data_IF_962737801581
#
_entry.id   IF_962737801581
#
_cell.length_a   1.000
_cell.length_b   1.000
_cell.length_c   1.000
_cell.angle_alpha   90.00
_cell.angle_beta   90.00
_cell.angle_gamma   90.00
#
_symmetry.space_group_name_H-M   'P 1'
#
loop_
_entity.id
_entity.type
_entity.pdbx_description
1 polymer ?
#
# COMPACT_ATOMS: atom_id res chain seq x y z
N UNK A 1 1.14 -7.00 -36.55
CA UNK A 1 1.30 -5.64 -35.03
C UNK A 1 0.56 -5.90 -33.63
N UNK A 2 0.90 -6.50 -32.56
CA UNK A 2 2.20 -6.62 -31.89
C UNK A 2 1.61 -6.68 -30.60
N UNK A 3 1.68 -8.11 -29.73
CA UNK A 3 1.20 -7.77 -28.72
C UNK A 3 2.06 -7.72 -27.74
N UNK A 4 2.05 -6.20 -27.50
CA UNK A 4 3.18 -5.67 -26.36
C UNK A 4 2.37 -6.03 -24.92
N UNK A 5 3.16 -7.20 -24.76
CA UNK A 5 2.96 -7.62 -23.49
C UNK A 5 3.66 -6.39 -22.22
N UNK A 6 3.58 -5.50 -21.32
CA UNK A 6 2.90 -4.36 -20.70
C UNK A 6 4.81 -3.63 -21.25
N UNK A 7 4.04 -2.61 -21.99
CA UNK A 7 4.80 -1.48 -22.18
C UNK A 7 4.17 -0.42 -21.26
N UNK A 8 4.89 0.91 -20.36
CA UNK A 8 4.91 1.94 -19.90
C UNK A 8 3.30 2.28 -18.83
N UNK A 9 2.17 1.20 -19.23
CA UNK A 9 0.93 1.03 -18.74
C UNK A 9 0.44 0.26 -17.66
N UNK A 10 1.52 -0.86 -17.40
CA UNK A 10 1.28 -2.01 -16.24
C UNK A 10 0.16 -3.06 -16.69
N UNK A 11 0.00 -4.03 -16.20
CA UNK A 11 -0.67 -4.86 -15.99
C UNK A 11 -2.46 -4.63 -15.18
N UNK A 12 -3.39 -4.05 -15.28
CA UNK A 12 -4.62 -3.84 -14.31
C UNK A 12 -5.41 -2.68 -15.06
N UNK A 13 -5.10 -1.57 -15.55
CA UNK A 13 -5.64 -0.39 -16.01
C UNK A 13 -6.60 -0.63 -17.43
N UNK A 14 -5.96 -0.81 -18.57
CA UNK A 14 -6.56 -1.32 -19.29
C UNK A 14 -6.59 -2.89 -20.13
N UNK A 15 -8.30 -2.81 -20.26
CA UNK A 15 -8.87 -4.27 -20.24
C UNK A 15 -8.22 -4.75 -21.50
N UNK A 16 -7.80 -4.06 -22.37
CA UNK A 16 -7.07 -4.86 -23.33
C UNK A 16 -5.76 -5.60 -23.52
N UNK A 17 -5.56 -5.21 -22.65
CA UNK A 17 -3.90 -5.80 -22.12
C UNK A 17 -4.02 -7.04 -20.75
N UNK A 18 -5.35 -7.05 -20.60
CA UNK A 18 -5.36 -8.45 -18.96
C UNK A 18 -5.28 -9.59 -19.61
N UNK A 19 -3.80 -10.24 -19.14
CA UNK A 19 -3.24 -11.41 -19.28
C UNK A 19 -4.06 -12.46 -19.38
N UNK A 20 -5.42 -12.27 -18.61
CA UNK A 20 -5.94 -13.25 -17.75
C UNK A 20 -7.00 -13.49 -18.75
N UNK A 21 -7.52 -12.66 -19.95
CA UNK A 21 -8.35 -12.21 -20.29
C UNK A 21 -8.35 -13.57 -21.84
N UNK A 22 -9.49 -14.21 -22.20
CA UNK A 22 -9.60 -14.94 -23.42
C UNK A 22 -10.38 -13.52 -24.49
N UNK A 23 -9.95 -13.98 -25.45
CA UNK A 23 -11.05 -13.28 -26.49
C UNK A 23 -12.87 -13.15 -26.30
N UNK A 24 -13.16 -14.64 -25.51
CA UNK A 24 -14.07 -14.94 -24.97
C UNK A 24 -14.73 -14.02 -23.70
N UNK A 25 -13.41 -14.08 -22.81
CA UNK A 25 -13.25 -13.27 -21.78
C UNK A 25 -13.88 -11.89 -21.84
N UNK A 26 -13.33 -11.86 -23.07
CA UNK A 26 -13.14 -10.12 -23.24
C UNK A 26 -14.60 -9.70 -23.71
N UNK A 27 -14.63 -10.62 -24.57
CA UNK A 27 -16.35 -10.27 -25.43
C UNK A 27 -17.88 -10.42 -23.90
N UNK A 28 -17.35 -11.62 -23.61
CA UNK A 28 -18.89 -11.54 -22.30
C UNK A 28 -18.61 -10.18 -21.05
N UNK A 29 -17.68 -9.75 -20.79
CA UNK A 29 -16.71 -8.37 -19.94
C UNK A 29 -17.66 -7.57 -20.95
N UNK A 30 -17.63 -7.14 -21.89
CA UNK A 30 -18.09 -5.92 -22.79
C UNK A 30 -19.35 -6.02 -22.82
N UNK A 31 -20.09 -7.38 -22.83
CA UNK A 31 -21.60 -7.40 -22.98
C UNK A 31 -22.31 -7.27 -21.48
N UNK A 32 -21.51 -7.49 -20.56
CA UNK A 32 -21.83 -7.30 -19.04
C UNK A 32 -22.24 -5.97 -19.10
N UNK A 33 -20.43 -4.88 -19.20
CA UNK A 33 -21.39 -3.64 -18.93
C UNK A 33 -22.35 -2.83 -19.72
N UNK A 34 -22.37 -3.44 -21.31
CA UNK A 34 -23.68 -3.11 -21.86
C UNK A 34 -24.92 -2.99 -21.40
N UNK A 35 -25.06 -4.76 -20.94
CA UNK A 35 -26.17 -4.71 -20.02
C UNK A 35 -26.38 -4.45 -18.71
N UNK A 36 -25.42 -3.24 -18.33
CA UNK A 36 -25.60 -2.45 -16.68
C UNK A 36 -25.74 -1.23 -17.21
N UNK A 37 -25.18 -0.73 -18.24
CA UNK A 37 -25.73 0.91 -19.06
C UNK A 37 -27.06 1.13 -19.26
N UNK A 38 -27.18 -0.41 -20.07
CA UNK A 38 -28.78 -0.19 -20.21
C UNK A 38 -29.59 -0.05 -19.32
N UNK A 39 -29.69 -1.08 -17.89
CA UNK A 39 -30.16 -0.73 -16.93
C UNK A 39 -30.77 0.54 -16.18
N UNK A 40 -29.23 1.70 -16.76
CA UNK A 40 -29.15 2.94 -15.78
C UNK A 40 -29.95 3.85 -16.45
N UNK A 41 -30.50 3.58 -17.94
CA UNK A 41 -31.01 4.75 -18.66
C UNK A 41 -30.28 5.10 -19.78
N UNK A 42 -29.21 4.63 -19.70
CA UNK A 42 -28.32 4.91 -21.23
C UNK A 42 -28.97 4.33 -22.59
N UNK A 43 -30.00 5.02 -23.43
CA UNK A 43 -30.78 4.62 -23.97
C UNK A 43 -29.50 4.29 -25.44
N UNK A 44 -29.62 3.48 -26.25
CA UNK A 44 -29.35 2.99 -27.85
C UNK A 44 -27.49 3.29 -27.53
N UNK A 45 -27.37 1.84 -26.50
CA UNK A 45 -26.35 1.57 -26.46
C UNK A 45 -25.64 0.28 -27.28
N UNK A 46 -26.69 -0.15 -28.08
CA UNK A 46 -25.95 -1.05 -28.78
C UNK A 46 -25.93 -0.46 -30.48
N UNK A 47 -26.59 1.25 -30.59
CA UNK A 47 -26.22 1.91 -31.63
C UNK A 47 -24.78 2.74 -31.12
N UNK A 48 -24.92 3.00 -30.10
CA UNK A 48 -23.39 3.80 -29.84
C UNK A 48 -22.13 2.76 -29.95
N UNK A 49 -22.55 1.67 -29.87
CA UNK A 49 -21.16 0.76 -30.10
C UNK A 49 -19.72 0.50 -28.54
N UNK A 50 -20.56 0.92 -27.66
CA UNK A 50 -19.87 0.82 -26.45
C UNK A 50 -18.78 0.03 -26.58
N UNK A 51 -17.33 0.39 -26.12
CA UNK A 51 -16.13 -0.35 -25.58
C UNK A 51 -15.76 0.22 -24.29
N UNK A 52 -15.71 -0.59 -23.71
CA UNK A 52 -15.24 -0.51 -22.28
C UNK A 52 -13.62 -0.82 -21.99
N UNK A 53 -12.80 0.28 -22.30
CA UNK A 53 -11.27 -0.24 -22.46
C UNK A 53 -10.43 0.46 -21.54
N UNK A 54 -11.00 0.73 -20.07
CA UNK A 54 -10.02 0.96 -18.80
C UNK A 54 -10.91 0.41 -17.92
N UNK A 55 -10.56 -0.17 -17.00
CA UNK A 55 -11.13 -0.10 -15.00
C UNK A 55 -10.12 0.03 -14.17
N UNK A 56 -10.50 1.51 -13.60
CA UNK A 56 -9.61 1.74 -12.10
C UNK A 56 -10.67 1.56 -11.08
N UNK A 57 -9.73 1.13 -10.25
CA UNK A 57 -10.61 1.03 -8.90
C UNK A 57 -11.51 0.12 -8.68
N UNK A 58 -11.59 -0.91 -9.75
CA UNK A 58 -12.92 -2.16 -9.73
C UNK A 58 -14.30 -1.21 -10.38
N UNK A 59 -14.68 -0.29 -9.95
CA UNK A 59 -16.02 0.18 -9.55
C UNK A 59 -16.37 1.74 -10.56
N UNK A 60 -14.81 1.91 -11.47
CA UNK A 60 -14.70 3.21 -11.59
C UNK A 60 -14.60 2.52 -13.70
N UNK A 61 -15.28 2.42 -14.87
CA UNK A 61 -15.17 2.14 -16.03
C UNK A 61 -15.01 3.26 -17.13
N UNK A 62 -14.22 3.38 -17.79
CA UNK A 62 -14.01 4.27 -18.79
C UNK A 62 -14.25 3.64 -20.45
N UNK A 63 -14.75 3.75 -20.88
CA UNK A 63 -15.88 3.67 -22.04
C UNK A 63 -15.61 4.83 -23.05
N UNK A 64 -15.98 4.35 -24.44
CA UNK A 64 -15.65 5.37 -25.64
C UNK A 64 -17.05 4.87 -26.23
N UNK A 65 -17.69 5.41 -27.02
CA UNK A 65 -18.61 5.21 -27.96
C UNK A 65 -18.21 5.00 -29.44
N UNK A 66 -17.39 3.76 -29.77
CA UNK A 66 -16.97 3.32 -31.24
C UNK A 66 -18.27 4.16 -32.65
N UNK A 67 -18.92 3.96 -31.99
CA UNK A 67 -20.13 4.85 -34.00
C UNK A 67 -19.41 6.54 -33.72
N UNK A 68 -18.89 6.92 -32.62
CA UNK A 68 -18.55 8.37 -32.72
C UNK A 68 -17.12 8.81 -33.26
N UNK A 69 -17.12 9.47 -33.81
CA UNK A 69 -15.74 9.74 -34.54
C UNK A 69 -14.65 10.94 -33.90
N UNK A 70 -15.12 11.57 -32.44
CA UNK A 70 -14.81 12.03 -31.55
C UNK A 70 -13.73 11.25 -30.37
N UNK A 71 -14.12 9.73 -30.35
CA UNK A 71 -13.97 9.07 -29.27
C UNK A 71 -13.94 9.51 -28.05
N UNK A 72 -14.92 10.59 -27.29
CA UNK A 72 -15.04 11.31 -26.04
C UNK A 72 -15.21 10.09 -25.42
N UNK A 73 -14.25 10.17 -24.18
CA UNK A 73 -14.08 9.30 -22.81
C UNK A 73 -15.07 9.41 -22.09
N UNK A 74 -15.81 8.43 -21.54
CA UNK A 74 -16.88 8.40 -20.27
C UNK A 74 -16.36 7.75 -19.40
N UNK A 75 -17.10 8.10 -17.98
CA UNK A 75 -16.32 7.36 -17.41
C UNK A 75 -18.14 6.69 -16.27
N UNK A 76 -17.91 5.90 -16.03
CA UNK A 76 -18.92 4.70 -15.14
C UNK A 76 -18.62 4.93 -13.97
N UNK A 77 -19.34 4.97 -13.18
CA UNK A 77 -19.06 4.81 -11.62
C UNK A 77 -20.63 3.70 -11.24
N UNK A 78 -19.70 2.21 -11.01
CA UNK A 78 -20.50 0.90 -11.00
C UNK A 78 -21.15 1.29 -9.37
N UNK A 79 -20.50 1.90 -8.79
CA UNK A 79 -20.61 2.31 -7.03
C UNK A 79 -22.26 3.01 -6.78
N UNK A 80 -22.29 3.76 -7.63
CA UNK A 80 -24.07 4.38 -7.43
C UNK A 80 -24.65 4.95 -9.11
N UNK A 81 -23.90 3.92 -9.83
CA UNK A 81 -24.68 3.71 -11.22
C UNK A 81 -25.12 5.06 -12.00
N UNK A 82 -24.10 5.42 -12.13
CA UNK A 82 -24.02 6.81 -12.67
C UNK A 82 -22.89 7.24 -13.61
N UNK A 83 -23.17 7.43 -15.00
CA UNK A 83 -22.17 8.01 -16.18
C UNK A 83 -21.84 9.54 -16.39
N UNK A 84 -20.69 9.96 -16.55
CA UNK A 84 -20.34 11.12 -17.02
C UNK A 84 -19.30 11.75 -17.95
N UNK A 85 -19.39 12.40 -19.02
CA UNK A 85 -18.70 12.37 -19.96
C UNK A 85 -17.56 13.13 -19.42
N UNK A 86 -16.13 12.97 -19.69
CA UNK A 86 -14.97 12.82 -19.68
C UNK A 86 -14.78 13.96 -20.41
N UNK A 87 -13.98 15.46 -19.99
CA UNK A 87 -13.34 16.67 -20.65
C UNK A 87 -12.30 15.72 -21.71
N UNK A 88 -12.66 14.71 -22.16
CA UNK A 88 -11.05 13.99 -22.94
C UNK A 88 -11.66 13.28 -24.04
N UNK A 89 -10.79 13.28 -24.84
CA UNK A 89 -10.90 11.72 -26.40
C UNK A 89 -10.27 11.10 -25.50
N UNK A 90 -10.30 9.53 -26.27
CA UNK A 90 -9.01 8.72 -26.09
C UNK A 90 -7.40 8.98 -26.14
N UNK A 91 -7.10 9.56 -27.29
CA UNK A 91 -6.19 9.91 -27.46
C UNK A 91 -5.40 10.76 -26.18
N UNK A 92 -6.06 11.62 -25.57
CA UNK A 92 -5.66 12.71 -24.69
C UNK A 92 -6.14 12.17 -23.33
N UNK A 93 -6.74 10.63 -22.66
CA UNK A 93 -6.77 9.87 -21.99
C UNK A 93 -5.71 9.23 -21.78
N UNK A 94 -4.89 8.97 -23.10
CA UNK A 94 -3.65 7.62 -22.99
C UNK A 94 -2.89 8.55 -22.72
N UNK A 95 -2.40 9.83 -23.40
CA UNK A 95 -1.50 10.77 -22.71
C UNK A 95 -1.47 10.92 -21.61
N UNK A 96 -2.71 11.35 -20.61
CA UNK A 96 -3.04 11.20 -19.23
C UNK A 96 -2.05 10.05 -18.78
N UNK A 97 -2.65 9.05 -18.84
CA UNK A 97 -2.37 7.83 -18.57
C UNK A 97 -0.61 7.15 -18.36
N UNK A 98 -0.11 7.95 -19.53
CA UNK A 98 1.49 7.78 -19.98
C UNK A 98 1.96 8.89 -18.87
N UNK A 99 1.66 10.26 -18.46
CA UNK A 99 2.12 11.30 -17.65
C UNK A 99 1.72 11.15 -16.31
N UNK A 100 1.23 10.07 -16.13
CA UNK A 100 0.50 9.79 -14.56
C UNK A 100 1.10 8.69 -14.28
N UNK A 101 2.06 7.87 -14.86
CA UNK A 101 2.31 6.59 -14.83
C UNK A 101 4.31 7.02 -15.73
N UNK A 102 4.31 8.21 -15.82
CA UNK A 102 5.96 8.43 -15.91
C UNK A 102 6.79 8.91 -14.54
N UNK A 103 7.59 7.76 -14.64
CA UNK A 103 8.07 7.68 -12.73
C UNK A 103 8.86 8.70 -12.01
N UNK A 104 8.64 9.78 -12.27
CA UNK A 104 9.39 11.53 -11.78
C UNK A 104 8.60 12.35 -11.33
N UNK A 105 7.13 12.08 -10.57
CA UNK A 105 6.58 12.51 -9.51
C UNK A 105 5.90 11.93 -8.06
N UNK A 106 7.55 11.92 -7.55
CA UNK A 106 7.41 12.00 -5.90
C UNK A 106 6.37 11.07 -5.22
N UNK A 107 7.48 10.26 -4.56
CA UNK A 107 7.15 9.92 -3.45
C UNK A 107 5.99 8.81 -2.77
N UNK A 108 5.05 8.15 -3.12
CA UNK A 108 4.39 7.09 -1.99
C UNK A 108 4.48 6.17 -3.10
N UNK A 109 5.25 4.92 -3.11
CA UNK A 109 4.94 3.72 -4.11
C UNK A 109 4.43 2.90 -2.83
N UNK A 110 2.79 2.43 -3.69
CA UNK A 110 2.11 1.79 -3.09
C UNK A 110 1.28 2.64 -1.94
N UNK A 111 -0.04 2.51 -2.30
CA UNK A 111 -1.33 2.72 -1.55
C UNK A 111 -2.46 1.89 -1.49
N UNK A 112 -3.34 2.51 -0.26
CA UNK A 112 -4.37 1.27 0.01
C UNK A 112 -5.54 1.89 -0.20
N UNK A 113 -5.87 3.29 -0.46
CA UNK A 113 -6.56 4.21 -1.14
C UNK A 113 -6.61 4.82 -2.55
N UNK A 114 -7.51 4.72 -3.18
CA UNK A 114 -8.24 5.82 -4.40
C UNK A 114 -7.98 7.34 -4.12
N UNK A 115 -7.59 7.84 -5.71
CA UNK A 115 -6.96 8.99 -6.06
C UNK A 115 -7.67 9.20 -5.46
N UNK A 116 -9.16 9.57 -5.41
CA UNK A 116 -10.89 9.77 -5.52
C UNK A 116 -11.04 10.13 -3.96
N UNK A 117 -10.36 9.02 -3.09
CA UNK A 117 -10.61 9.34 -1.70
C UNK A 117 -9.88 10.00 -0.92
N UNK A 118 -8.83 9.58 -1.67
CA UNK A 118 -7.62 11.11 -0.95
C UNK A 118 -7.63 12.39 -1.43
N UNK A 119 -8.45 12.94 -2.15
CA UNK A 119 -8.61 13.80 -2.23
C UNK A 119 -10.14 14.61 -1.10
N UNK A 120 -10.51 13.88 -0.21
CA UNK A 120 -11.17 14.42 0.69
C UNK A 120 -9.80 15.12 2.23
N UNK A 121 -9.12 15.62 1.90
CA UNK A 121 -8.15 16.09 2.98
C UNK A 121 -7.04 17.30 1.95
N UNK A 122 -7.16 18.09 1.56
CA UNK A 122 -5.66 19.08 1.30
C UNK A 122 -5.05 19.03 2.46
N UNK A 123 -3.80 18.72 2.58
CA UNK A 123 -2.55 18.89 3.24
C UNK A 123 -2.52 17.42 3.86
N UNK A 124 -1.47 16.47 3.60
CA UNK A 124 -0.90 15.24 3.40
C UNK A 124 -0.14 16.00 4.89
N UNK A 125 -0.29 15.80 6.66
CA UNK A 125 0.92 16.60 7.12
C UNK A 125 1.52 15.51 7.83
N UNK A 126 2.92 15.50 7.89
CA UNK A 126 3.75 14.72 8.35
C UNK A 126 3.49 14.65 10.27
N UNK A 127 2.39 13.39 10.72
CA UNK A 127 1.81 13.30 11.71
C UNK A 127 3.66 12.90 13.02
N UNK A 128 3.22 13.93 14.16
CA UNK A 128 4.36 14.06 15.15
C UNK A 128 4.26 12.55 15.76
N UNK A 129 5.30 11.62 15.74
CA UNK A 129 5.23 10.37 16.51
C UNK A 129 4.91 10.29 17.39
N UNK A 130 5.41 11.46 18.45
CA UNK A 130 5.39 11.52 20.14
C UNK A 130 3.61 11.78 20.68
N UNK A 131 3.14 11.95 19.86
CA UNK A 131 1.60 11.94 20.02
C UNK A 131 0.92 10.27 19.97
N UNK A 132 1.84 9.69 19.21
CA UNK A 132 1.24 7.85 19.30
C UNK A 132 2.31 6.84 20.29
N UNK A 133 3.42 7.61 20.80
CA UNK A 133 3.85 6.89 21.72
C UNK A 133 3.96 7.13 23.48
N UNK A 134 3.29 6.58 23.53
CA UNK A 134 3.25 5.89 25.22
C UNK A 134 4.71 5.39 25.77
N UNK A 135 4.67 6.30 26.80
CA UNK A 135 6.10 6.04 27.57
C UNK A 135 6.60 4.91 27.93
N UNK A 136 5.52 3.65 27.84
CA UNK A 136 5.76 2.51 28.07
C UNK A 136 6.37 1.54 26.48
N UNK A 137 5.83 2.63 25.22
CA UNK A 137 6.35 2.08 24.25
C UNK A 137 7.54 2.36 23.83
N UNK A 138 8.71 3.36 25.10
CA UNK A 138 9.60 3.88 24.28
C UNK A 138 10.98 3.46 24.73
N UNK A 139 11.13 1.78 23.68
CA UNK A 139 11.72 0.98 23.63
C UNK A 139 12.57 0.34 22.89
N UNK A 140 13.48 -0.14 22.44
CA UNK A 140 14.10 -1.00 21.80
C UNK A 140 13.21 -2.29 20.92
N UNK A 141 12.17 -2.58 21.54
CA UNK A 141 11.18 -3.60 21.36
C UNK A 141 9.98 -3.12 20.46
N UNK A 142 9.97 -1.94 21.04
CA UNK A 142 8.81 -1.10 19.60
C UNK A 142 8.72 -0.66 18.31
N UNK A 143 8.38 -1.11 17.43
CA UNK A 143 9.00 -0.73 16.05
C UNK A 143 8.78 0.93 15.72
N UNK A 144 7.81 1.66 16.46
CA UNK A 144 7.70 2.93 15.73
C UNK A 144 8.45 3.49 16.63
N UNK A 145 8.92 3.05 17.75
CA UNK A 145 10.51 3.86 18.32
C UNK A 145 11.76 3.89 17.94
N UNK A 146 12.09 3.19 16.99
CA UNK A 146 12.78 2.64 16.03
C UNK A 146 12.99 2.96 14.88
N UNK A 147 11.69 3.17 14.64
CA UNK A 147 11.59 4.12 13.81
C UNK A 147 11.72 5.60 13.75
N UNK A 148 10.93 6.31 15.13
CA UNK A 148 11.84 7.70 15.39
C UNK A 148 12.80 7.58 15.76
N UNK A 149 13.79 6.92 15.86
CA UNK A 149 15.32 6.76 16.33
C UNK A 149 16.19 7.05 15.21
N UNK A 150 15.11 6.37 14.21
CA UNK A 150 15.87 6.25 12.51
C UNK A 150 15.52 7.26 11.88
N UNK A 151 14.64 8.06 12.13
CA UNK A 151 14.13 9.21 11.41
C UNK A 151 15.07 10.32 11.64
N UNK A 152 14.63 10.69 13.00
CA UNK A 152 15.63 11.27 13.35
C UNK A 152 17.31 11.52 13.51
N UNK A 153 17.87 10.02 13.57
CA UNK A 153 19.15 10.15 13.36
C UNK A 153 20.05 10.52 11.67
N UNK A 154 18.52 9.99 10.95
CA UNK A 154 18.90 10.41 9.67
C UNK A 154 18.05 11.89 8.95
N UNK A 155 17.66 12.44 9.65
CA UNK A 155 16.88 14.33 9.32
C UNK A 155 16.06 13.70 8.16
N UNK A 156 15.40 12.28 8.61
CA UNK A 156 14.15 11.92 7.26
C UNK A 156 12.95 12.41 8.29
N UNK A 157 11.77 12.08 7.59
CA UNK A 157 10.52 11.95 7.97
C UNK A 157 9.67 11.01 7.30
N UNK A 158 8.48 10.53 7.99
CA UNK A 158 7.57 9.17 7.75
C UNK A 158 6.14 9.87 7.47
N UNK A 159 5.61 8.96 6.85
CA UNK A 159 3.79 9.98 6.35
C UNK A 159 3.44 8.93 6.44
N UNK A 160 2.39 8.66 7.59
CA UNK A 160 0.74 7.64 7.26
C UNK A 160 -0.30 7.90 6.95
N UNK A 161 -1.30 7.71 7.22
CA UNK A 161 -2.99 7.82 6.89
C UNK A 161 -3.38 8.33 8.11
N UNK A 162 -4.40 9.59 7.51
CA UNK A 162 -4.86 9.95 8.79
C UNK A 162 -6.43 8.95 9.68
N UNK A 163 -7.11 9.37 10.37
CA UNK A 163 -8.20 8.57 11.06
C UNK A 163 -9.25 8.32 10.05
N UNK A 164 -9.23 9.57 9.41
CA UNK A 164 -10.62 9.19 8.46
C UNK A 164 -10.01 8.49 7.08
N UNK A 165 -8.93 8.36 6.60
CA UNK A 165 -8.55 7.71 5.99
C UNK A 165 -8.41 6.31 6.12
N UNK A 166 -8.02 5.92 7.42
CA UNK A 166 -7.58 4.89 8.14
C UNK A 166 -9.47 4.23 8.25
N UNK A 167 -10.62 5.17 8.55
CA UNK A 167 -12.13 4.24 8.17
C UNK A 167 -11.92 3.82 7.28
N UNK A 168 -12.08 4.85 5.77
CA UNK A 168 -12.03 4.33 4.82
C UNK A 168 -11.05 2.99 3.89
N UNK A 169 -9.76 3.23 4.71
CA UNK A 169 -9.42 1.59 4.91
C UNK A 169 -10.27 0.37 5.30
N UNK A 170 -10.62 0.29 6.01
CA UNK A 170 -11.00 -0.11 6.75
C UNK A 170 -12.53 -0.78 6.58
N UNK A 171 -13.51 0.30 5.86
CA UNK A 171 -14.39 0.17 4.89
C UNK A 171 -14.47 -0.58 3.84
N UNK A 172 -12.95 -0.50 3.21
CA UNK A 172 -12.88 -0.76 1.54
C UNK A 172 -12.60 -2.00 1.70
N UNK A 173 -11.50 -2.53 2.35
CA UNK A 173 -10.90 -3.74 2.66
C UNK A 173 -12.02 -4.73 3.27
N UNK A 174 -13.01 -3.90 4.14
CA UNK A 174 -13.51 -5.02 5.12
C UNK A 174 -13.04 -5.66 5.98
N UNK A 175 -11.79 -4.61 6.38
CA UNK A 175 -11.00 -4.94 8.14
C UNK A 175 -11.22 -3.76 8.94
N UNK A 176 -10.61 -4.57 10.34
CA UNK A 176 -10.99 -3.50 11.55
C UNK A 176 -9.20 -3.10 11.57
N UNK A 177 -8.73 -2.28 11.91
CA UNK A 177 -7.54 -1.77 11.87
C UNK A 177 -7.14 -0.99 13.63
N UNK A 178 -6.47 -2.00 14.50
CA UNK A 178 -7.11 -1.72 15.76
C UNK A 178 -5.44 -1.74 16.45
N UNK A 179 -5.36 -1.16 17.82
CA UNK A 179 -3.85 -1.02 18.41
C UNK A 179 -2.89 -1.00 17.90
N UNK A 180 -1.60 -1.33 18.18
CA UNK A 180 0.08 -1.25 17.42
C UNK A 180 -0.57 -0.88 15.80
N UNK A 181 -0.86 -1.97 15.13
CA UNK A 181 -1.32 -1.98 13.63
C UNK A 181 -1.94 -0.75 12.74
N UNK A 182 -2.94 0.01 13.89
CA UNK A 182 -3.14 1.70 13.44
C UNK A 182 -1.91 2.65 13.93
N UNK A 183 -1.44 2.38 15.02
CA UNK A 183 0.01 3.05 15.13
C UNK A 183 0.57 3.09 13.70
N UNK A 184 1.56 2.10 13.18
CA UNK A 184 1.34 2.08 12.27
C UNK A 184 0.99 1.90 10.74
N UNK A 185 -0.28 2.49 10.87
CA UNK A 185 -0.96 3.24 9.61
C UNK A 185 -0.45 4.39 9.78
N UNK A 186 -0.72 4.93 10.90
CA UNK A 186 -0.53 6.19 10.95
C UNK A 186 0.65 7.05 10.76
N UNK A 187 1.90 6.39 11.44
CA UNK A 187 3.41 6.78 11.29
C UNK A 187 4.08 6.43 10.42
N UNK A 188 3.32 5.34 9.47
CA UNK A 188 4.31 4.62 8.81
C UNK A 188 3.22 4.32 7.09
N UNK A 189 2.04 4.01 7.67
CA UNK A 189 1.39 3.39 6.17
C UNK A 189 1.54 3.79 4.82
N UNK A 190 2.03 4.71 4.46
CA UNK A 190 2.02 5.31 3.18
C UNK A 190 4.20 5.03 3.19
N UNK A 191 4.61 5.29 3.86
CA UNK A 191 6.04 5.14 3.73
C UNK A 191 6.99 4.40 5.32
N UNK A 192 7.24 4.18 5.27
CA UNK A 192 7.95 3.54 6.51
C UNK A 192 9.59 4.65 6.50
N UNK A 193 9.90 5.79 6.35
CA UNK A 193 10.94 6.34 6.46
C UNK A 193 12.21 5.85 5.97
N UNK A 194 12.00 4.88 4.69
CA UNK A 194 13.13 3.95 4.56
C UNK A 194 13.78 2.57 5.32
N UNK A 195 13.25 2.71 6.36
CA UNK A 195 13.54 1.71 7.68
C UNK A 195 13.68 0.44 7.50
N UNK A 196 12.73 0.06 6.76
CA UNK A 196 12.15 -1.62 5.82
C UNK A 196 12.75 -1.52 4.52
N UNK A 197 12.78 -2.10 3.49
CA UNK A 197 12.94 -2.92 2.31
C UNK A 197 11.44 -2.92 2.00
N UNK A 198 11.51 -1.97 0.42
CA UNK A 198 9.90 -1.66 -0.06
C UNK A 198 9.20 -2.70 -0.37
N UNK A 199 10.37 -4.09 -0.66
CA UNK A 199 9.72 -5.35 -1.13
C UNK A 199 9.40 -6.02 -0.42
N UNK A 200 9.42 -5.95 0.60
CA UNK A 200 9.20 -6.79 1.95
C UNK A 200 7.71 -6.73 2.64
N UNK A 201 7.26 -5.63 2.27
CA UNK A 201 5.74 -5.08 2.70
C UNK A 201 4.38 -5.04 2.21
N UNK A 202 3.61 -5.45 2.01
CA UNK A 202 2.84 -5.85 0.10
C UNK A 202 2.54 -4.18 -0.19
N UNK A 203 1.70 -3.66 0.91
CA UNK A 203 1.25 -2.29 0.24
C UNK A 203 2.24 -1.26 -0.26
N UNK A 204 3.53 -1.48 0.23
CA UNK A 204 4.85 -1.07 -0.46
C UNK A 204 4.91 -1.29 -1.57
N UNK A 205 4.43 -1.99 -2.35
CA UNK A 205 4.25 -2.93 -3.73
C UNK A 205 4.11 -1.74 -4.90
N UNK A 206 4.49 -1.48 -5.72
CA UNK A 206 4.05 -0.85 -6.74
C UNK A 206 2.83 -1.35 -7.65
N UNK A 207 1.99 -1.80 -6.38
CA UNK A 207 0.75 -2.62 -6.87
C UNK A 207 -0.58 -0.78 -6.58
N UNK A 208 -1.10 -1.04 -7.67
CA UNK A 208 -2.54 0.19 -7.15
C UNK A 208 -3.53 -0.51 -6.75
N UNK A 209 -4.61 -0.04 -5.93
CA UNK A 209 -5.64 -0.31 -4.95
C UNK A 209 -6.09 -1.60 -5.33
N UNK A 210 -6.52 -1.53 -6.77
CA UNK A 210 -7.14 -2.62 -6.94
C UNK A 210 -6.22 -3.87 -7.34
N UNK A 211 -5.15 -4.23 -7.46
CA UNK A 211 -4.06 -4.90 -7.45
C UNK A 211 -4.09 -5.20 -6.21
N UNK A 212 -4.11 -4.63 -5.20
CA UNK A 212 -4.16 -5.04 -3.58
C UNK A 212 -5.21 -5.37 -3.35
N UNK A 213 -6.55 -5.51 -3.64
CA UNK A 213 -7.43 -6.21 -3.30
C UNK A 213 -7.73 -7.43 -3.87
N UNK A 214 -7.06 -7.15 -5.26
CA UNK A 214 -7.34 -8.86 -6.36
C UNK A 214 -6.50 -9.43 -5.81
N UNK A 215 -5.10 -9.06 -5.15
CA UNK A 215 -4.37 -9.59 -4.01
C UNK A 215 -4.79 -10.57 -3.22
N UNK A 216 -5.57 -9.62 -1.78
CA UNK A 216 -6.03 -10.32 -1.06
C UNK A 216 -7.00 -11.35 -1.12
N UNK A 217 -8.09 -10.89 -2.12
CA UNK A 217 -9.19 -12.36 -2.46
C UNK A 217 -8.33 -13.32 -3.00
N UNK A 218 -7.72 -13.52 -4.11
CA UNK A 218 -7.39 -14.45 -4.65
C UNK A 218 -6.96 -15.28 -3.89
N UNK A 219 -5.73 -14.46 -2.87
CA UNK A 219 -4.57 -15.22 -1.47
C UNK A 219 -5.55 -15.53 -0.35
N UNK A 220 -7.10 -15.07 -0.14
CA UNK A 220 -8.46 -15.89 0.86
C UNK A 220 -8.74 -17.36 -0.18
N UNK A 221 -9.21 -17.02 -1.42
CA UNK A 221 -10.19 -18.05 -1.99
C UNK A 221 -8.84 -19.29 -2.12
N UNK A 222 -7.72 -18.76 -2.86
CA UNK A 222 -6.89 -20.39 -3.33
C UNK A 222 -5.88 -20.85 -1.65
N UNK A 223 -5.52 -19.85 -1.18
CA UNK A 223 -5.06 -20.41 0.27
C UNK A 223 -5.41 -20.44 1.35
N UNK A 224 -6.35 -19.78 1.97
CA UNK A 224 -7.14 -19.90 2.77
C UNK A 224 -8.47 -21.04 2.62
N UNK A 225 -9.34 -21.07 2.07
CA UNK A 225 -10.63 -21.37 1.42
C UNK A 225 -10.14 -22.82 1.33
N UNK A 226 -9.70 -23.13 -0.22
CA UNK A 226 -9.58 -24.18 -0.80
C UNK A 226 -8.91 -24.85 -0.10
N UNK A 227 -8.23 -25.07 0.96
CA UNK A 227 -7.31 -25.52 1.86
C UNK A 227 -7.72 -25.61 3.13
N UNK A 228 -8.98 -25.32 3.45
CA UNK A 228 -9.34 -25.26 4.52
C UNK A 228 -9.44 -25.07 5.88
N UNK A 229 -8.51 -23.50 5.56
CA UNK A 229 -7.87 -22.96 6.53
C UNK A 229 -8.28 -22.04 7.41
N UNK A 230 -9.89 -21.75 7.15
CA UNK A 230 -10.98 -20.56 7.77
C UNK A 230 -10.94 -21.34 9.08
N UNK A 231 -10.88 -22.41 10.01
CA UNK A 231 -11.24 -22.33 11.07
C UNK A 231 -9.97 -22.07 11.92
N UNK A 232 -8.63 -21.77 11.07
CA UNK A 232 -7.97 -21.73 12.00
C UNK A 232 -7.41 -20.11 12.02
N UNK A 233 -8.17 -18.86 10.76
CA UNK A 233 -7.91 -17.72 10.83
C UNK A 233 -9.15 -17.28 10.30
N UNK A 234 -9.49 -16.74 10.81
CA UNK A 234 -11.48 -16.20 10.57
C UNK A 234 -11.06 -15.10 10.24
N UNK A 235 -10.49 -13.69 10.57
CA UNK A 235 -9.81 -12.87 10.02
C UNK A 235 -8.55 -12.08 10.24
N UNK A 236 -8.55 -11.87 9.01
CA UNK A 236 -6.53 -11.38 8.25
C UNK A 236 -6.41 -10.46 8.01
N UNK A 237 -5.65 -9.42 7.75
CA UNK A 237 -5.27 -8.71 7.02
C UNK A 237 -3.72 -9.04 6.45
N UNK A 238 -3.56 -9.58 4.98
CA UNK A 238 -2.03 -9.76 4.42
C UNK A 238 -1.05 -8.83 4.34
N UNK A 239 0.20 -8.77 4.68
CA UNK A 239 0.93 -7.51 5.19
C UNK A 239 2.06 -7.71 4.75
N UNK A 240 2.43 -8.72 4.49
CA UNK A 240 4.04 -9.40 4.14
C UNK A 240 3.99 -10.19 3.76
N UNK A 241 5.01 -9.81 2.36
CA UNK A 241 5.73 -10.91 1.24
C UNK A 241 7.47 -10.63 1.46
N UNK A 242 7.80 -11.59 2.26
CA UNK A 242 9.35 -11.31 2.55
C UNK A 242 9.67 -12.63 1.39
N UNK A 243 9.37 -13.34 1.10
CA UNK A 243 9.55 -13.88 -0.23
C UNK A 243 8.71 -14.70 -1.09
N UNK A 244 8.95 -15.05 -1.68
CA UNK A 244 7.77 -15.87 -2.83
C UNK A 244 6.85 -16.57 -2.54
N UNK A 245 7.79 -17.77 -1.88
CA UNK A 245 6.63 -18.98 -1.17
C UNK A 245 6.03 -18.62 0.20
N UNK A 246 6.72 -17.67 0.69
CA UNK A 246 6.23 -17.17 2.16
C UNK A 246 5.79 -16.42 2.72
N UNK A 247 4.12 -16.06 2.98
CA UNK A 247 3.63 -14.84 3.26
C UNK A 247 3.34 -14.65 4.57
N UNK A 248 3.17 -13.59 5.50
CA UNK A 248 2.58 -13.28 6.56
C UNK A 248 0.93 -12.18 6.82
N UNK A 249 0.79 -13.04 7.69
CA UNK A 249 -0.84 -12.33 7.95
C UNK A 249 -0.55 -12.00 9.74
N UNK A 250 -1.36 -11.04 9.10
CA UNK A 250 -2.08 -10.69 10.65
C UNK A 250 -3.59 -10.75 11.50
N UNK A 251 -3.38 -11.59 12.29
CA UNK A 251 -4.80 -11.82 12.59
C UNK A 251 -5.32 -10.64 13.34
N UNK A 252 -6.69 -10.34 12.58
CA UNK A 252 -7.55 -8.47 12.97
C UNK A 252 -8.89 -8.97 13.59
N UNK A 253 -9.22 -10.85 14.02
CA UNK A 253 -10.15 -10.91 14.41
C UNK A 253 -11.00 -9.83 15.84
N UNK A 254 -11.87 -9.89 16.00
CA UNK A 254 -12.57 -8.98 17.01
C UNK A 254 -12.27 -9.15 18.10
N UNK A 255 -12.42 -10.43 19.09
CA UNK A 255 -12.08 -10.67 20.27
C UNK A 255 -10.90 -10.92 20.66
N UNK A 256 -9.34 -10.44 19.29
CA UNK A 256 -8.48 -11.40 20.29
C UNK A 256 -7.86 -10.34 21.36
N UNK A 257 -6.77 -10.15 22.05
CA UNK A 257 -6.41 -9.35 23.56
C UNK A 257 -5.06 -8.70 22.02
N UNK A 258 -4.40 -9.65 21.20
CA UNK A 258 -3.24 -9.29 20.30
C UNK A 258 -3.28 -9.55 19.11
N UNK A 259 -2.72 -8.73 18.22
CA UNK A 259 -2.68 -8.75 16.74
C UNK A 259 -1.41 -9.68 16.72
N UNK A 260 -2.07 -11.55 16.09
CA UNK A 260 -0.59 -12.12 16.16
C UNK A 260 -0.58 -12.66 14.49
N UNK A 261 0.59 -12.53 14.34
CA UNK A 261 1.59 -12.87 13.11
C UNK A 261 0.92 -14.48 12.69
N UNK A 262 0.54 -14.70 11.65
CA UNK A 262 0.72 -16.29 10.72
C UNK A 262 1.73 -16.17 9.36
N UNK A 263 2.44 -17.16 9.30
CA UNK A 263 3.33 -17.83 8.12
C UNK A 263 2.07 -18.26 7.48
N UNK A 264 1.99 -18.12 6.00
CA UNK A 264 1.31 -19.40 4.98
C UNK A 264 2.82 -19.82 4.24
N UNK A 265 2.77 -20.78 3.95
CA UNK A 265 3.50 -21.88 3.25
C UNK A 265 3.06 -21.95 2.02
N UNK A 266 3.58 -21.37 0.83
CA UNK A 266 2.48 -21.25 -0.52
C UNK A 266 2.90 -22.93 -1.21
N UNK A 267 4.32 -23.52 -0.74
CA UNK A 267 4.46 -24.82 -1.23
C UNK A 267 3.86 -25.94 -0.85
N UNK A 268 4.39 -26.10 1.13
CA UNK A 268 3.36 -26.73 1.62
C UNK A 268 1.77 -26.62 1.99
N UNK A 269 1.11 -25.91 1.41
CA UNK A 269 0.15 -25.14 1.90
C UNK A 269 -0.66 -25.08 3.03
N UNK A 270 0.92 -24.94 4.37
CA UNK A 270 0.70 -25.04 6.02
C UNK A 270 0.46 -23.76 6.15
N UNK A 271 -0.63 -23.12 6.84
CA UNK A 271 -0.90 -22.09 7.83
C UNK A 271 0.18 -22.29 9.20
N UNK A 272 1.08 -22.01 9.50
CA UNK A 272 1.55 -21.79 11.17
C UNK A 272 1.48 -20.08 12.24
N UNK A 273 1.01 -20.63 13.01
CA UNK A 273 0.71 -19.10 14.17
C UNK A 273 2.83 -19.43 14.59
N UNK A 274 3.28 -17.89 14.26
CA UNK A 274 4.54 -17.38 14.77
C UNK A 274 4.85 -17.43 15.99
N UNK A 275 3.85 -17.30 17.50
CA UNK A 275 3.99 -16.91 18.90
C UNK A 275 4.37 -15.23 18.81
N UNK A 276 4.22 -14.64 17.97
CA UNK A 276 4.83 -13.08 17.73
C UNK A 276 3.61 -12.49 17.18
N UNK A 277 3.42 -11.16 18.19
CA UNK A 277 2.51 -10.05 17.72
C UNK A 277 2.90 -9.41 16.39
N UNK A 278 2.60 -8.60 15.95
CA UNK A 278 2.92 -7.72 14.58
C UNK A 278 3.88 -6.49 15.29
N UNK A 279 3.58 -6.09 16.78
CA UNK A 279 5.16 -5.42 16.97
C UNK A 279 6.12 -6.29 16.77
N UNK A 280 6.43 -7.04 17.51
CA UNK A 280 7.22 -8.13 17.36
C UNK A 280 7.51 -8.33 16.48
N UNK A 281 6.97 -8.89 15.62
CA UNK A 281 7.38 -9.49 14.15
C UNK A 281 8.06 -8.19 13.07
N UNK A 282 7.40 -6.86 13.35
CA UNK A 282 8.17 -6.02 12.30
C UNK A 282 9.14 -5.34 13.36
N UNK A 283 9.48 -4.93 14.65
CA UNK A 283 10.99 -5.24 15.31
C UNK A 283 12.23 -6.52 15.06
N UNK A 284 11.92 -7.67 14.06
CA UNK A 284 12.78 -8.78 14.05
C UNK A 284 12.94 -8.50 12.40
N UNK A 285 11.97 -7.90 12.21
CA UNK A 285 12.15 -7.60 10.26
C UNK A 285 12.85 -6.29 10.58
N UNK A 286 13.03 -5.52 11.23
CA UNK A 286 13.61 -3.83 11.11
C UNK A 286 15.45 -4.56 11.84
N UNK A 287 15.68 -5.57 12.73
CA UNK A 287 16.79 -6.26 12.78
C UNK A 287 17.41 -6.84 12.10
N UNK A 288 16.38 -7.81 11.51
CA UNK A 288 17.29 -8.86 10.11
C UNK A 288 17.60 -7.54 9.17
N UNK A 289 16.96 -6.63 8.84
CA UNK A 289 17.31 -5.68 7.64
C UNK A 289 18.00 -4.76 7.51
N UNK A 290 18.57 -4.35 8.90
CA UNK A 290 19.34 -3.27 9.80
C UNK A 290 20.23 -3.96 10.88
N UNK A 291 21.04 -4.76 10.90
CA UNK A 291 21.67 -5.33 11.82
C UNK A 291 22.66 -4.50 12.90
N UNK A 292 22.97 -3.51 12.26
CA UNK A 292 23.97 -2.33 12.49
C UNK A 292 23.17 -1.02 13.52
N UNK A 293 22.23 -1.21 13.34
CA UNK A 293 20.91 -0.30 13.99
C UNK A 293 20.96 -0.14 15.19
N UNK A 294 21.65 -1.31 16.63
CA UNK A 294 22.18 -1.01 17.70
C UNK A 294 23.28 -1.05 17.83
N UNK A 295 24.38 -1.01 16.96
CA UNK A 295 25.71 -1.17 17.13
C UNK A 295 26.79 0.02 17.54
N UNK A 296 25.81 1.23 17.29
CA UNK A 296 26.80 2.40 17.67
C UNK A 296 25.86 3.10 19.52
N UNK A 297 26.46 2.16 20.21
CA UNK A 297 26.57 3.06 21.50
C UNK A 297 27.44 4.31 21.69
N UNK A 298 26.83 5.75 21.42
CA UNK A 298 27.06 6.55 21.67
C UNK A 298 28.17 6.39 22.35
N UNK A 299 30.02 6.40 22.15
CA UNK A 299 30.69 6.47 22.82
C UNK A 299 30.91 8.01 23.46
N UNK A 300 30.02 8.53 24.72
CA UNK A 300 30.34 9.16 24.98
C UNK A 300 32.19 9.56 25.32
N UNK A 301 32.62 10.24 23.97
CA UNK A 301 33.86 10.54 24.51
C UNK A 301 34.44 10.95 26.19
N UNK A 302 34.91 10.21 26.27
CA UNK A 302 35.94 10.67 27.80
C UNK A 302 36.42 11.63 27.75
N UNK A 303 35.97 13.03 28.02
CA UNK A 303 37.21 14.13 28.48
C UNK A 303 38.26 13.40 29.16
N UNK A 304 39.38 13.01 28.64
CA UNK A 304 40.95 13.77 28.93
C UNK A 304 40.85 14.43 29.41
N UNK A 305 41.13 14.68 31.01
CA UNK A 305 41.28 15.62 32.04
C UNK A 305 42.85 15.96 31.99
N UNK A 306 43.44 16.84 30.85
CA UNK A 306 44.72 17.10 31.37
C UNK A 306 44.68 18.21 32.24
N UNK A 307 45.56 17.61 33.28
CA UNK A 307 45.25 18.78 34.77
C UNK A 307 47.07 19.31 33.67
N UNK A 308 46.96 20.64 33.81
CA UNK A 308 47.86 21.84 33.18
C UNK A 308 48.54 21.79 34.62
N UNK A 309 49.35 21.10 35.39
CA UNK A 309 50.33 21.71 36.66
C UNK A 309 50.11 23.66 36.26
N UNK A 310 50.28 24.00 36.68
CA UNK A 310 50.65 25.79 36.86
C UNK A 310 51.76 25.42 37.89
N UNK A 311 52.84 25.18 37.19
CA UNK A 311 54.28 25.46 37.61
C UNK A 311 55.12 25.60 36.97
N UNK A 312 55.33 26.24 36.09
CA UNK A 312 56.75 26.54 35.14
C UNK A 312 56.70 27.83 34.30
N UNK A 313 56.29 28.97 34.44
CA UNK A 313 56.37 30.07 34.16
C UNK A 313 56.19 31.53 35.02
N UNK A 314 57.14 31.94 35.90
CA UNK A 314 57.56 32.66 36.47
C UNK A 314 59.34 32.49 36.62
N UNK A 315 59.31 33.89 34.95
CA UNK A 315 60.75 33.96 34.74
C UNK A 315 61.20 34.43 33.51
N UNK A 316 61.50 35.74 33.35
CA UNK A 316 62.20 36.36 32.24
C UNK A 316 60.94 37.28 31.28
N UNK A 317 60.99 38.17 31.94
CA UNK A 317 60.95 39.73 30.70
C UNK A 317 61.39 41.03 31.72
N UNK A 318 62.43 40.83 32.03
CA UNK A 318 62.75 42.60 31.77
C UNK A 318 63.75 43.09 30.53
#
# INVERSE_FOLDING_TARGET
MGRNSSGILGYGYLVFYNPFFTPRKNLIFQEFDRNAFCKIGMKNILESKIFVFSVEDETIEYFIKTSDDDFKVYKYYGSYDKIEEVSMNFDEYMKLLIYIKEPNNDNFIGDLLPKEIKNLNKNITPQKIDNYLSEDKKNDNNFIYLLKKYLEKNGKQSTGYNDEEIKEIEKFYEIRIKDDLKDFFRIAGRSDGGLLNKNDLIFYKNLTVREHVIFQWNFDEKCIIDNELYEEIKEYFLVFLINKSLYYLISIEKDVEKLYVYSYNMETQELTHTGKTSNEFMVDLVRKTNPNLEDEKEEIGEMIDIKIDDEDVAGELQ
#
